data_IF_023360294305
#
_entry.id   IF_023360294305
#
_cell.length_a   1.000
_cell.length_b   1.000
_cell.length_c   1.000
_cell.angle_alpha   90.00
_cell.angle_beta   90.00
_cell.angle_gamma   90.00
#
_symmetry.space_group_name_H-M   'P 1'
#
loop_
_entity.id
_entity.type
_entity.pdbx_description
1 polymer ?
#
# COMPACT_ATOMS: atom_id res chain seq x y z
N UNK A 1 -49.14 7.78 2.20
CA UNK A 1 -48.59 6.17 2.24
C UNK A 1 -47.34 6.35 3.30
N UNK A 2 -47.32 6.89 4.72
CA UNK A 2 -46.34 6.64 5.79
C UNK A 2 -46.00 5.11 5.48
N UNK A 3 -44.47 5.39 5.06
CA UNK A 3 -43.89 4.07 5.52
C UNK A 3 -43.51 3.27 6.49
N UNK A 4 -44.80 2.64 7.15
CA UNK A 4 -45.00 1.89 8.10
C UNK A 4 -44.12 0.69 8.66
N UNK A 5 -42.82 0.95 8.08
CA UNK A 5 -41.66 0.01 8.01
C UNK A 5 -39.99 0.55 7.74
N UNK A 6 -40.16 2.13 7.86
CA UNK A 6 -38.74 2.36 8.29
C UNK A 6 -38.23 1.99 9.06
N UNK A 7 -37.13 1.16 9.82
CA UNK A 7 -36.57 1.08 11.50
C UNK A 7 -35.39 2.29 10.79
N UNK A 8 -35.08 3.47 11.47
CA UNK A 8 -33.99 4.03 11.10
C UNK A 8 -32.58 3.15 12.03
N UNK A 9 -32.97 2.88 13.02
CA UNK A 9 -32.09 1.82 13.61
C UNK A 9 -31.67 0.95 13.48
N UNK A 10 -32.12 0.02 12.19
CA UNK A 10 -31.50 -0.83 11.42
C UNK A 10 -30.84 -0.30 10.50
N UNK A 11 -31.74 0.92 9.71
CA UNK A 11 -30.46 1.30 8.60
C UNK A 11 -29.07 2.04 8.98
N UNK A 12 -29.05 2.73 10.21
CA UNK A 12 -28.14 3.49 10.83
C UNK A 12 -26.82 2.35 10.79
N UNK A 13 -27.34 1.30 11.80
CA UNK A 13 -26.33 0.58 12.22
C UNK A 13 -25.77 -0.52 10.78
N UNK A 14 -26.35 -0.75 9.37
CA UNK A 14 -26.47 -1.24 8.54
C UNK A 14 -25.22 -0.08 7.87
N UNK A 15 -25.10 1.08 7.49
CA UNK A 15 -24.29 1.67 6.88
C UNK A 15 -23.46 2.01 8.03
N UNK A 16 -23.20 1.65 9.64
CA UNK A 16 -21.64 1.67 10.01
C UNK A 16 -21.14 0.39 9.66
N UNK A 17 -22.02 -0.59 9.75
CA UNK A 17 -21.41 -1.99 9.86
C UNK A 17 -20.66 -2.09 8.03
N UNK A 18 -21.32 -1.08 7.19
CA UNK A 18 -20.56 -1.28 5.80
C UNK A 18 -19.53 -0.74 5.54
N UNK A 19 -19.65 0.28 6.29
CA UNK A 19 -18.65 1.73 6.59
C UNK A 19 -17.04 0.97 7.46
N UNK A 20 -17.57 -0.29 8.27
CA UNK A 20 -16.02 -0.32 8.97
C UNK A 20 -15.89 -1.55 8.23
N UNK A 21 -16.54 -1.94 7.18
CA UNK A 21 -16.20 -3.52 6.51
C UNK A 21 -14.94 -2.66 5.32
N UNK A 22 -15.86 -2.01 4.97
CA UNK A 22 -15.18 -1.21 3.94
C UNK A 22 -13.40 -0.38 4.31
N UNK A 23 -13.98 0.09 5.64
CA UNK A 23 -12.79 0.95 6.10
C UNK A 23 -11.35 -0.33 6.64
N UNK A 24 -12.05 -1.50 7.03
CA UNK A 24 -10.56 -3.07 7.14
C UNK A 24 -10.20 -2.86 5.45
N UNK A 25 -11.20 -3.04 4.27
CA UNK A 25 -10.82 -3.77 3.06
C UNK A 25 -9.85 -2.78 2.72
N UNK A 26 -10.07 -1.39 2.84
CA UNK A 26 -9.06 0.11 2.25
C UNK A 26 -7.95 0.08 3.10
N UNK A 27 -7.94 -0.27 4.38
CA UNK A 27 -6.88 -0.53 5.25
C UNK A 27 -5.80 -1.60 4.87
N UNK A 28 -6.07 -2.71 4.59
CA UNK A 28 -5.86 -4.21 4.11
C UNK A 28 -4.73 -3.68 2.79
N UNK A 29 -5.68 -3.01 1.85
CA UNK A 29 -4.82 -2.95 0.54
C UNK A 29 -4.14 -1.42 0.45
N UNK A 30 -4.37 -1.15 1.57
CA UNK A 30 -3.33 0.43 1.45
C UNK A 30 -2.16 -0.57 2.45
N UNK A 31 -1.97 -1.05 3.31
CA UNK A 31 -1.21 -1.73 4.31
C UNK A 31 -0.26 -2.77 3.45
N UNK A 32 -0.98 -3.66 2.55
CA UNK A 32 -0.22 -4.54 1.11
C UNK A 32 0.56 -3.79 0.35
N UNK A 33 0.01 -2.76 -0.24
CA UNK A 33 0.80 -1.89 -1.47
C UNK A 33 1.90 -1.04 -0.53
N UNK A 34 2.06 -0.79 0.35
CA UNK A 34 3.11 -0.22 1.47
C UNK A 34 4.12 -0.97 1.78
N UNK A 35 3.36 -2.29 1.70
CA UNK A 35 4.50 -3.20 2.36
C UNK A 35 5.11 -4.05 1.62
N UNK A 36 5.18 -3.73 0.06
CA UNK A 36 5.26 -4.09 -1.09
C UNK A 36 6.66 -3.33 -1.26
N UNK A 37 5.49 -2.27 -1.64
CA UNK A 37 6.59 -0.77 -1.69
C UNK A 37 8.14 -1.26 -0.87
N UNK A 38 7.81 -1.24 0.26
CA UNK A 38 8.72 -1.24 1.43
C UNK A 38 9.87 -2.92 1.09
N UNK A 39 9.29 -3.65 0.75
CA UNK A 39 9.72 -4.78 0.58
C UNK A 39 10.74 -4.78 -0.82
N UNK A 40 10.34 -3.97 -1.87
CA UNK A 40 11.14 -3.53 -3.09
C UNK A 40 11.98 -2.89 -2.29
N UNK A 41 12.01 -2.10 -2.23
CA UNK A 41 13.07 -0.84 -1.94
C UNK A 41 14.44 -1.54 -0.97
N UNK A 42 13.82 -2.15 0.09
CA UNK A 42 14.98 -3.14 0.59
C UNK A 42 15.52 -4.20 0.06
N UNK A 43 15.41 -5.06 -0.70
CA UNK A 43 15.78 -5.90 -1.95
C UNK A 43 16.42 -4.83 -2.85
N UNK A 44 16.44 -3.84 -3.50
CA UNK A 44 16.91 -3.23 -4.02
C UNK A 44 18.50 -2.55 -3.33
N UNK A 45 18.16 -2.15 -1.89
CA UNK A 45 19.23 -1.80 -1.03
C UNK A 45 20.29 -2.98 -1.12
N UNK A 46 20.09 -4.24 -0.60
CA UNK A 46 20.72 -5.76 -0.30
C UNK A 46 21.17 -5.59 -1.80
N UNK A 47 20.13 -5.54 -2.92
CA UNK A 47 21.41 -5.71 -4.25
C UNK A 47 22.38 -4.84 -4.66
N UNK A 48 22.23 -2.96 -4.55
CA UNK A 48 23.10 -2.98 -4.08
C UNK A 48 24.83 -3.09 -3.21
N UNK A 49 24.12 -3.69 -1.87
CA UNK A 49 25.49 -3.79 -0.89
C UNK A 49 26.24 -4.98 -1.75
N UNK A 50 25.67 -5.77 -2.58
CA UNK A 50 25.84 -7.09 -3.25
C UNK A 50 26.67 -6.61 -4.29
N UNK A 51 26.83 -5.49 -4.55
CA UNK A 51 27.25 -4.74 -5.66
C UNK A 51 26.74 -5.14 -7.15
N UNK A 52 25.31 -5.32 -6.91
CA UNK A 52 24.46 -5.70 -8.22
C UNK A 52 24.88 -3.75 -9.13
N UNK A 53 24.41 -3.30 -10.24
CA UNK A 53 24.95 -2.07 -11.20
C UNK A 53 23.13 -1.56 -11.25
N UNK A 54 23.14 -0.35 -11.28
CA UNK A 54 22.06 0.02 -11.37
C UNK A 54 20.69 -0.41 -12.75
N UNK A 55 21.69 -0.55 -13.83
CA UNK A 55 21.40 -1.16 -14.74
C UNK A 55 20.97 -2.65 -14.86
N UNK A 56 21.18 -3.52 -14.24
CA UNK A 56 20.69 -4.74 -13.44
C UNK A 56 19.57 -4.84 -12.65
N UNK A 57 18.95 -4.15 -11.71
CA UNK A 57 18.57 -3.71 -10.81
C UNK A 57 17.26 -3.19 -11.35
N UNK A 58 17.25 -2.59 -12.44
CA UNK A 58 16.25 -1.58 -13.01
C UNK A 58 15.83 -2.92 -14.27
N UNK A 59 15.99 -4.04 -14.55
CA UNK A 59 15.70 -4.89 -15.17
C UNK A 59 13.99 -5.81 -14.43
N UNK A 60 14.73 -5.47 -13.21
CA UNK A 60 13.39 -6.17 -12.05
C UNK A 60 12.24 -5.20 -11.57
N UNK A 61 13.09 -3.91 -11.43
CA UNK A 61 12.19 -3.06 -10.74
C UNK A 61 12.27 -1.64 -10.97
N UNK A 62 11.24 -0.82 -10.88
CA UNK A 62 11.17 0.59 -11.78
C UNK A 62 12.31 1.75 -11.28
N UNK A 63 12.92 2.41 -12.68
CA UNK A 63 13.86 3.37 -12.12
C UNK A 63 13.45 4.14 -10.77
N UNK A 64 12.33 4.47 -10.74
CA UNK A 64 12.00 5.41 -9.90
C UNK A 64 12.27 4.97 -8.53
N UNK A 65 11.88 3.58 -7.97
CA UNK A 65 12.78 2.88 -7.06
C UNK A 65 13.60 2.86 -6.90
N UNK A 66 14.44 2.69 -7.79
CA UNK A 66 16.04 2.54 -7.79
C UNK A 66 16.63 3.55 -7.71
N UNK A 67 16.30 4.50 -8.25
CA UNK A 67 16.93 6.06 -8.10
C UNK A 67 16.21 6.66 -6.49
N UNK A 68 15.50 6.44 -6.30
CA UNK A 68 14.58 6.69 -4.37
C UNK A 68 16.16 5.73 -3.61
N UNK A 69 16.11 4.94 -3.77
CA UNK A 69 17.59 4.06 -2.64
C UNK A 69 18.83 4.52 -3.00
N UNK A 70 19.08 4.90 -4.36
CA UNK A 70 20.55 6.21 -4.46
C UNK A 70 20.62 7.15 -4.25
N UNK A 71 19.39 7.89 -3.86
CA UNK A 71 20.03 9.38 -3.40
C UNK A 71 19.44 8.95 -1.87
N UNK A 72 18.57 7.83 -1.16
CA UNK A 72 19.19 7.69 -0.20
C UNK A 72 20.18 7.27 0.34
N UNK A 73 20.80 6.40 0.05
CA UNK A 73 21.85 6.31 0.16
C UNK A 73 23.35 6.84 -0.14
N UNK A 74 22.95 8.24 -0.76
CA UNK A 74 24.14 9.24 -1.16
C UNK A 74 23.73 10.50 -0.21
N UNK A 75 22.53 10.46 0.75
CA UNK A 75 22.96 11.28 1.20
C UNK A 75 23.01 10.91 3.10
N UNK A 76 23.93 9.82 2.96
CA UNK A 76 24.93 9.40 4.50
C UNK A 76 26.62 9.98 4.20
#
# INVERSE_FOLDING_TARGET
MLLSGFNQEIYEKGLREEGWEAGIEEGRKAGIAEGIIEGDLRAIRNMLDLGLSEEQISQKYSKELVEQVLQETTEI
#
